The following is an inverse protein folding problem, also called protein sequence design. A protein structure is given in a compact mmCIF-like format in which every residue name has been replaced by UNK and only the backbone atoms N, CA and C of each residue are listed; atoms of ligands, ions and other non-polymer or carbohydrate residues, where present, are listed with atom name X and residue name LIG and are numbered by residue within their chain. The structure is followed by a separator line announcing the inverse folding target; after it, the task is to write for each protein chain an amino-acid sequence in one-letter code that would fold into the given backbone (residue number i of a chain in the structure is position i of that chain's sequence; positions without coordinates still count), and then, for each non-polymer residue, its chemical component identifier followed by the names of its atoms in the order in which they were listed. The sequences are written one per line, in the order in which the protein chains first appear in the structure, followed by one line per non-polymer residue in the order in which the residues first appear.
data_IF_255078960214
#
_entry.id   IF_255078960214
#
_cell.length_a   1.000
_cell.length_b   1.000
_cell.length_c   1.000
_cell.angle_alpha   90.00
_cell.angle_beta   90.00
_cell.angle_gamma   90.00
#
_symmetry.space_group_name_H-M   'P 1'
#
loop_
_entity.id
_entity.type
_entity.pdbx_description
1 polymer ?
#
# COMPACT_ATOMS: atom_id res chain seq x y z
N UNK A 1 14.66 -13.27 14.14
CA UNK A 1 14.36 -13.53 13.24
C UNK A 1 14.05 -12.51 12.85
N UNK A 2 13.93 -12.93 11.69
CA UNK A 2 13.55 -10.83 10.66
C UNK A 2 12.31 -11.51 10.66
N UNK A 3 11.48 -10.33 10.18
CA UNK A 3 10.34 -9.68 10.10
C UNK A 3 10.32 -9.81 8.75
N UNK A 4 8.50 -10.67 8.37
CA UNK A 4 8.84 -10.62 7.28
C UNK A 4 7.64 -10.25 6.56
N UNK A 5 7.15 -9.38 7.55
CA UNK A 5 5.85 -8.29 7.39
C UNK A 5 5.95 -7.31 6.68
N UNK A 6 5.96 -6.79 5.66
CA UNK A 6 5.66 -5.51 4.82
C UNK A 6 4.65 -4.66 5.42
N UNK A 7 4.55 -3.62 6.05
CA UNK A 7 3.92 -2.39 6.38
C UNK A 7 4.41 -1.34 5.63
N UNK A 8 2.68 -1.30 5.34
CA UNK A 8 2.95 -0.19 4.12
C UNK A 8 1.19 0.82 4.38
N UNK A 9 1.78 2.12 4.16
CA UNK A 9 0.96 3.62 3.91
C UNK A 9 1.28 4.18 3.41
N UNK A 10 -0.25 4.81 2.82
CA UNK A 10 -0.10 5.54 1.48
C UNK A 10 -1.64 6.60 1.12
N UNK A 11 -1.14 7.08 0.70
CA UNK A 11 -2.21 8.38 1.15
C UNK A 11 -2.68 9.14 -0.88
N UNK A 12 -3.61 9.50 -0.73
CA UNK A 12 -4.32 9.75 -2.27
C UNK A 12 -5.53 10.73 -2.11
N UNK A 13 -4.96 11.94 -2.67
CA UNK A 13 -6.45 12.71 -3.14
C UNK A 13 -7.67 12.08 -4.16
N UNK A 14 -6.62 11.37 -4.68
CA UNK A 14 -7.52 10.64 -6.09
C UNK A 14 -8.90 9.95 -5.70
N UNK A 15 -9.82 9.86 -6.45
CA UNK A 15 -10.86 9.20 -6.32
C UNK A 15 -11.36 7.64 -5.83
N UNK A 16 -11.80 7.43 -5.08
CA UNK A 16 -11.81 6.21 -4.30
C UNK A 16 -11.70 5.06 -5.04
N UNK A 17 -12.97 4.91 -5.69
CA UNK A 17 -12.94 3.86 -6.66
C UNK A 17 -11.67 3.47 -7.83
N UNK A 18 -11.48 4.50 -8.10
CA UNK A 18 -10.16 4.59 -9.19
C UNK A 18 -9.32 4.02 -8.69
N UNK A 19 -8.80 4.55 -7.79
CA UNK A 19 -7.47 4.35 -6.64
C UNK A 19 -7.29 3.10 -6.19
N UNK A 20 -8.50 2.36 -6.13
CA UNK A 20 -8.46 1.29 -5.40
C UNK A 20 -7.95 -0.25 -7.22
N UNK A 21 -9.08 0.73 -7.66
CA UNK A 21 -8.63 -0.55 -9.10
C UNK A 21 -7.45 -0.53 -9.76
N UNK A 22 -6.28 0.87 -9.42
CA UNK A 22 -4.75 0.70 -9.85
C UNK A 22 -4.45 0.03 -8.82
N UNK A 23 -5.00 0.31 -7.49
CA UNK A 23 -3.77 -0.81 -6.64
C UNK A 23 -4.18 -2.25 -6.49
N UNK A 24 -5.36 -2.30 -7.04
CA UNK A 24 -5.72 -3.89 -7.05
C UNK A 24 -4.79 -4.64 -8.27
N UNK A 25 -4.95 -3.53 -9.65
CA UNK A 25 -4.15 -3.94 -10.98
C UNK A 25 -2.55 -3.98 -10.42
N UNK A 26 -2.32 -2.86 -9.43
CA UNK A 26 -0.49 -3.16 -9.29
C UNK A 26 -0.12 -4.85 -8.58
N UNK A 27 -1.33 -5.06 -7.49
CA UNK A 27 -0.90 -6.38 -7.25
C UNK A 27 -0.87 -7.19 -8.26
N UNK A 28 -1.93 -7.25 -8.28
CA UNK A 28 -1.99 -8.43 -10.02
C UNK A 28 -0.73 -8.62 -10.99
N UNK A 29 -0.13 -7.46 -11.23
CA UNK A 29 0.80 -7.45 -12.20
C UNK A 29 1.89 -7.90 -11.39
N UNK A 30 2.36 -8.02 -9.88
CA UNK A 30 3.23 -8.43 -8.81
C UNK A 30 3.06 -9.59 -8.40
N UNK A 31 1.80 -10.58 -8.85
CA UNK A 31 1.99 -11.98 -8.36
C UNK A 31 1.20 -11.49 -6.84
N UNK A 32 0.77 -10.37 -6.41
CA UNK A 32 0.55 -10.56 -5.14
C UNK A 32 -0.74 -11.06 -5.04
N UNK A 33 -1.14 -11.85 -3.88
CA UNK A 33 -2.52 -12.09 -3.81
C UNK A 33 -3.39 -11.68 -2.53
N UNK A 34 -4.35 -10.67 -2.64
CA UNK A 34 -4.99 -10.19 -1.39
C UNK A 34 -5.73 -11.21 -0.97
N UNK A 35 -5.37 -11.16 0.68
CA UNK A 35 -6.17 -12.05 1.22
C UNK A 35 -7.03 -11.54 2.41
N UNK A 36 -7.41 -10.09 2.33
CA UNK A 36 -8.15 -9.26 2.65
C UNK A 36 -8.16 -8.07 2.35
N UNK A 37 -9.52 -7.58 2.01
CA UNK A 37 -9.62 -6.14 1.74
C UNK A 37 -10.83 -5.37 2.72
N UNK A 38 -10.36 -4.65 3.32
CA UNK A 38 -11.15 -4.24 4.37
C UNK A 38 -11.40 -2.40 4.12
N UNK A 39 -12.36 -1.99 4.25
CA UNK A 39 -12.62 -0.50 4.51
C UNK A 39 -13.28 -0.24 6.15
N UNK A 40 -12.05 0.82 6.47
CA UNK A 40 -12.96 1.49 7.84
C UNK A 40 -13.34 2.05 7.71
N UNK A 41 -13.81 2.87 6.87
CA UNK A 41 -14.70 4.28 6.71
C UNK A 41 -14.58 4.47 5.30
N UNK A 42 -15.20 5.90 4.96
CA UNK A 42 -15.03 6.49 3.51
C UNK A 42 -13.76 6.97 3.02
N UNK A 43 -12.99 7.26 4.09
CA UNK A 43 -11.88 7.28 4.48
C UNK A 43 -10.18 6.27 4.44
N UNK A 44 -10.65 5.45 4.84
CA UNK A 44 -9.31 4.35 5.01
C UNK A 44 -10.04 3.24 4.28
N UNK A 45 -8.55 2.44 4.10
CA UNK A 45 -8.86 1.03 4.02
C UNK A 45 -7.30 0.34 4.04
N UNK A 46 -7.71 -1.09 4.32
CA UNK A 46 -6.69 -1.59 4.75
C UNK A 46 -6.61 -3.03 3.92
N UNK A 47 -5.50 -3.25 3.44
CA UNK A 47 -5.36 -4.34 2.47
C UNK A 47 -4.24 -5.37 3.03
N UNK A 48 -4.72 -6.54 2.78
CA UNK A 48 -3.77 -7.76 3.73
C UNK A 48 -3.30 -8.32 2.68
N UNK A 49 -2.06 -8.81 2.12
CA UNK A 49 -1.31 -9.40 0.66
C UNK A 49 -0.45 -10.23 1.31
N UNK A 50 0.46 -11.19 0.17
CA UNK A 50 1.09 -11.82 0.24
C UNK A 50 1.63 -12.00 -1.31
N UNK A 51 3.06 -11.86 -1.45
CA UNK A 51 3.32 -12.15 -2.80
C UNK A 51 5.04 -12.43 -2.57
N UNK A 52 5.50 -13.50 -3.60
CA UNK A 52 6.68 -13.49 -3.75
C UNK A 52 8.09 -12.81 -3.34
N UNK A 53 8.78 -12.93 -2.55
CA UNK A 53 9.47 -11.89 -2.25
C UNK A 53 10.68 -11.33 -3.18
N UNK A 54 10.89 -11.90 -4.19
CA UNK A 54 11.50 -11.37 -5.77
C UNK A 54 10.67 -10.37 -6.08
N UNK A 55 9.42 -10.60 -5.80
CA UNK A 55 8.40 -9.69 -6.69
C UNK A 55 8.23 -8.28 -5.98
N UNK A 56 8.99 -8.16 -4.60
CA UNK A 56 8.66 -6.52 -3.88
C UNK A 56 8.94 -5.78 -4.62
N UNK A 57 10.26 -5.39 -5.60
CA UNK A 57 10.68 -4.43 -6.18
C UNK A 57 9.49 -4.45 -7.50
N UNK A 58 8.81 -5.10 -7.85
CA UNK A 58 7.89 -5.09 -8.75
C UNK A 58 6.76 -4.80 -8.14
N UNK A 59 6.28 -4.80 -6.93
CA UNK A 59 5.32 -4.40 -6.71
C UNK A 59 5.40 -2.67 -6.05
N UNK A 60 6.56 -2.51 -5.84
CA UNK A 60 7.17 -1.16 -5.29
C UNK A 60 6.80 -0.02 -6.55
N UNK A 61 7.90 -1.03 -7.64
CA UNK A 61 7.47 0.28 -8.81
C UNK A 61 5.66 0.38 -8.95
N UNK A 62 5.24 -0.73 -9.39
CA UNK A 62 3.80 -0.82 -9.83
C UNK A 62 2.88 0.02 -8.60
N UNK A 63 3.36 0.33 -7.49
CA UNK A 63 2.67 1.10 -6.42
C UNK A 63 2.34 2.64 -7.01
N UNK A 64 4.01 2.75 -6.97
CA UNK A 64 4.43 4.39 -7.26
C UNK A 64 3.80 4.69 -8.65
N UNK A 65 3.97 3.93 -9.75
CA UNK A 65 2.41 4.32 -10.74
C UNK A 65 1.28 4.30 -10.57
N UNK A 66 0.50 3.96 -9.54
CA UNK A 66 -0.50 4.43 -9.33
C UNK A 66 -0.98 5.58 -9.02
N UNK A 67 -0.25 6.48 -8.59
CA UNK A 67 -0.26 7.78 -8.27
C UNK A 67 -0.43 7.81 -6.88
N UNK A 68 -0.42 6.73 -5.65
CA UNK A 68 -0.69 7.18 -4.68
C UNK A 68 0.61 7.15 -3.65
N UNK A 69 0.82 8.31 -2.96
CA UNK A 69 1.97 8.64 -2.12
C UNK A 69 2.06 7.56 -1.25
N UNK A 70 3.18 6.85 -1.04
CA UNK A 70 3.35 6.33 0.10
C UNK A 70 4.21 7.11 1.02
N UNK A 71 4.29 7.16 2.68
CA UNK A 71 5.25 7.29 3.42
C UNK A 71 6.48 7.29 3.24
N UNK A 72 7.47 8.07 4.40
CA UNK A 72 8.32 7.99 4.31
C UNK A 72 9.09 6.66 4.69
N UNK A 73 8.56 6.42 5.80
CA UNK A 73 8.78 4.91 6.28
C UNK A 73 8.44 3.71 4.95
N UNK A 74 7.12 3.65 4.28
CA UNK A 74 6.88 2.75 3.64
C UNK A 74 8.22 2.67 2.38
N UNK A 75 8.52 3.37 2.09
CA UNK A 75 9.47 3.39 0.89
C UNK A 75 11.11 3.27 1.12
N UNK A 76 11.29 3.63 2.53
CA UNK A 76 12.39 2.70 3.25
C UNK A 76 12.51 1.58 3.32
N UNK A 77 11.17 1.26 3.72
CA UNK A 77 10.88 -0.43 3.72
C UNK A 77 10.70 -1.28 2.53
N UNK A 78 10.49 -0.49 1.55
CA UNK A 78 10.65 -1.15 0.27
C UNK A 78 12.31 -1.30 -0.42
N UNK A 79 12.83 0.05 0.28
CA UNK A 79 14.21 -0.21 -0.74
C UNK A 79 15.36 -0.91 0.54
N UNK A 80 14.77 -1.12 1.57
CA UNK A 80 15.37 -2.70 2.33
C UNK A 80 15.12 -3.93 1.78
N UNK A 81 14.23 -4.25 1.62
CA UNK A 81 13.36 -5.59 0.37
C UNK A 81 13.98 -5.68 -0.52
N UNK A 82 14.44 -4.68 -1.40
CA UNK A 82 14.84 -4.44 -2.68
C UNK A 82 16.82 -4.78 -2.31
N UNK A 83 17.12 -4.38 -1.47
CA UNK A 83 18.71 -4.52 -1.26
C UNK A 83 18.57 -5.91 -0.06
N UNK A 84 17.48 -6.72 0.16
CA UNK A 84 17.80 -7.37 0.79
C UNK A 84 17.56 -8.75 -0.02
N UNK A 85 16.84 -8.22 -1.39
CA UNK A 85 16.66 -9.77 -2.52
C UNK A 85 17.85 -9.87 -2.92
N UNK A 86 18.41 -8.46 -3.25
CA UNK A 86 19.47 -8.68 -3.95
C UNK A 86 20.90 -9.38 -3.64
N UNK A 87 20.72 -9.23 -2.13
CA UNK A 87 21.70 -10.01 -1.58
C UNK A 87 21.34 -11.19 -1.08
N UNK A 88 20.10 -11.76 -0.90
CA UNK A 88 20.12 -13.21 -0.42
C UNK A 88 20.13 -14.28 -1.39
N UNK A 89 19.91 -15.61 -1.25
CA UNK A 89 20.75 -16.50 -1.60
C UNK A 89 19.54 -16.94 -2.55
N UNK A 90 19.38 -17.42 -3.74
CA UNK A 90 18.21 -18.02 -4.15
C UNK A 90 17.39 -18.62 -3.81
N UNK A 91 17.30 -19.23 -3.04
CA UNK A 91 16.05 -19.64 -2.62
C UNK A 91 15.37 -18.64 -1.58
N UNK A 92 15.88 -18.05 -1.32
CA UNK A 92 15.05 -17.13 -0.83
C UNK A 92 14.12 -15.99 -1.56
N UNK A 93 14.93 -16.07 -3.04
CA UNK A 93 13.64 -15.24 -3.27
C UNK A 93 12.16 -16.07 -3.53
N UNK A 94 12.42 -17.31 -3.31
CA UNK A 94 10.91 -18.09 -3.33
C UNK A 94 10.08 -17.57 -2.41
N UNK A 95 10.34 -17.00 -1.26
CA UNK A 95 9.75 -17.58 -0.21
C UNK A 95 8.79 -16.15 -0.48
N UNK A 96 7.67 -16.28 0.49
CA UNK A 96 6.47 -15.66 0.81
C UNK A 96 6.70 -14.48 1.22
N UNK A 97 6.34 -13.31 0.91
CA UNK A 97 5.79 -12.04 2.04
C UNK A 97 4.60 -11.91 2.29
N UNK A 98 4.34 -11.52 3.32
CA UNK A 98 2.91 -11.11 3.84
C UNK A 98 3.17 -9.96 3.78
N UNK A 99 1.91 -8.65 3.87
CA UNK A 99 1.85 -7.43 4.13
C UNK A 99 0.73 -6.92 4.05
N UNK A 100 0.75 -5.61 4.39
CA UNK A 100 -0.46 -4.65 4.66
C UNK A 100 -0.16 -3.58 3.98
N UNK A 101 -1.17 -3.10 3.03
CA UNK A 101 -1.05 -1.62 2.81
C UNK A 101 -2.22 -0.82 3.19
N UNK A 102 -2.09 0.42 4.31
CA UNK A 102 -3.08 1.28 4.39
C UNK A 102 -3.12 2.22 3.36
N UNK A 103 -4.73 2.77 2.90
CA UNK A 103 -4.41 3.49 2.28
C UNK A 103 -5.42 4.67 2.83
N UNK A 104 -5.01 5.62 2.93
CA UNK A 104 -6.16 7.05 3.15
C UNK A 104 -6.35 7.94 2.34
N UNK A 105 -7.80 7.94 2.01
CA UNK A 105 -8.22 8.98 0.73
C UNK A 105 -8.34 10.34 1.58
N UNK A 106 -7.75 11.57 1.22
CA UNK A 106 -7.73 12.58 1.66
C UNK A 106 -9.02 13.57 0.74
N UNK A 107 -9.77 14.07 1.60
CA UNK A 107 -10.74 14.74 0.70
C UNK A 107 -10.58 16.21 0.94
N UNK A 108 -11.24 16.73 -0.07
CA UNK A 108 -10.55 18.71 -0.92
C UNK A 108 -11.94 19.21 -0.50
N UNK A 109 -12.96 18.64 -0.06
CA UNK A 109 -13.96 19.53 -0.02
C UNK A 109 -14.52 20.38 0.72
N UNK A 110 -14.36 21.83 0.98
CA UNK A 110 -14.84 22.65 1.68
C UNK A 110 -15.79 22.74 3.01
N UNK A 111 -16.53 21.82 2.17
CA UNK A 111 -18.24 21.74 3.16
C UNK A 111 -17.86 20.81 3.63
N UNK A 112 -17.24 20.18 3.46
CA UNK A 112 -17.01 18.83 4.28
C UNK A 112 -16.88 19.50 5.65
N UNK A 113 -15.49 20.17 5.83
CA UNK A 113 -15.18 20.38 6.65
C UNK A 113 -15.87 21.30 7.70
N UNK A 114 -16.51 22.14 6.84
CA UNK A 114 -16.79 23.15 7.18
C UNK A 114 -17.96 22.25 8.28
N UNK A 115 -18.50 21.73 8.18
CA UNK A 115 -19.19 21.21 9.18
C UNK A 115 -18.94 21.10 10.02
N UNK A 116 -18.65 21.57 9.84
CA UNK A 116 -18.40 21.56 10.82
C UNK A 116 -18.04 22.06 11.90
N UNK A 117 -18.50 22.77 11.72
CA UNK A 117 -18.63 22.97 12.53
C UNK A 117 -19.27 23.29 13.40
N UNK A 118 -19.18 23.64 13.42
CA UNK A 118 -19.41 23.84 14.10
C UNK A 118 -20.15 24.18 14.75
N UNK A 119 -20.18 24.67 14.76
CA UNK A 119 -20.71 24.67 15.01
C UNK A 119 -20.96 25.08 15.94
N UNK A 120 -21.35 25.15 16.00
CA UNK A 120 -21.49 25.62 16.70
C UNK A 120 -21.55 25.76 17.55
N UNK A 121 -21.06 25.95 17.42
CA UNK A 121 -21.69 26.21 17.89
C UNK A 121 -21.76 25.98 17.69
#
# INVERSE_FOLDING_TARGET
MEQDFLRLEGFTRDERHAMISRVREAFAASDASILDFKMFSNVSLNINFELPARRVAELANALAATGLRLSDASRAALDVWRQRHDECAPSRHQAEVAGALHITFIHHEPDLRLDVPPIPG
#
